data_IF_906477084876
#
_entry.id   IF_906477084876
#
_cell.length_a   1.000
_cell.length_b   1.000
_cell.length_c   1.000
_cell.angle_alpha   90.00
_cell.angle_beta   90.00
_cell.angle_gamma   90.00
#
_symmetry.space_group_name_H-M   'P 1'
#
loop_
_entity.id
_entity.type
_entity.pdbx_description
1 polymer ?
#
# COMPACT_ATOMS: atom_id res chain seq x y z
N UNK A 1 -26.88 -38.99 39.48
CA UNK A 1 -25.60 -39.04 38.01
C UNK A 1 -26.16 -37.53 38.37
N UNK A 2 -25.02 -36.91 38.20
CA UNK A 2 -25.22 -35.42 37.88
C UNK A 2 -24.76 -35.00 36.37
N UNK A 3 -25.43 -34.43 35.81
CA UNK A 3 -25.16 -33.92 34.63
C UNK A 3 -23.85 -32.96 34.17
N UNK A 4 -22.83 -33.88 33.39
CA UNK A 4 -21.87 -33.13 32.99
C UNK A 4 -21.89 -31.87 31.79
N UNK A 5 -22.17 -30.75 32.40
CA UNK A 5 -22.69 -29.47 31.45
C UNK A 5 -20.93 -29.02 30.68
N UNK A 6 -20.86 -29.85 29.95
CA UNK A 6 -19.55 -29.02 28.80
C UNK A 6 -19.34 -27.99 28.75
N UNK A 7 -18.39 -26.72 29.46
CA UNK A 7 -18.33 -25.50 29.53
C UNK A 7 -16.87 -25.22 28.01
N UNK A 8 -18.13 -25.07 27.13
CA UNK A 8 -17.46 -24.23 25.89
C UNK A 8 -16.66 -23.24 26.61
N UNK A 9 -15.19 -23.62 26.10
CA UNK A 9 -14.43 -22.71 26.40
C UNK A 9 -14.76 -21.49 25.31
N UNK A 10 -15.33 -20.21 25.29
CA UNK A 10 -15.11 -19.68 24.37
C UNK A 10 -13.69 -18.76 24.30
N UNK A 11 -12.89 -19.68 23.06
CA UNK A 11 -11.71 -19.06 23.14
C UNK A 11 -11.85 -17.08 22.53
N UNK A 12 -11.12 -16.10 23.82
CA UNK A 12 -11.30 -15.18 23.38
C UNK A 12 -10.48 -14.86 22.30
N UNK A 13 -11.04 -13.93 21.00
CA UNK A 13 -10.04 -13.67 20.35
C UNK A 13 -9.21 -12.54 20.74
N UNK A 14 -8.12 -12.88 20.65
CA UNK A 14 -7.14 -12.46 20.84
C UNK A 14 -7.01 -11.17 20.17
N UNK A 15 -7.28 -9.88 20.57
CA UNK A 15 -6.86 -8.66 19.43
C UNK A 15 -6.07 -8.89 19.34
N UNK A 16 -5.32 -8.87 17.93
CA UNK A 16 -4.62 -8.96 17.02
C UNK A 16 -3.61 -7.62 17.33
N UNK A 17 -3.20 -6.98 18.35
CA UNK A 17 -2.36 -5.58 18.13
C UNK A 17 -1.48 -5.67 16.99
N UNK A 18 -2.06 -4.73 16.34
CA UNK A 18 -1.49 -4.08 15.47
C UNK A 18 -0.46 -3.61 15.71
N UNK A 19 1.10 -3.99 14.61
CA UNK A 19 2.56 -3.72 15.03
C UNK A 19 2.65 -2.40 14.67
N UNK A 20 3.37 -1.03 15.56
CA UNK A 20 3.70 -0.18 14.63
C UNK A 20 4.96 -0.63 14.07
N UNK A 21 4.47 0.10 12.85
CA UNK A 21 5.78 0.18 11.77
C UNK A 21 7.47 0.18 12.47
N UNK A 22 8.03 -0.60 12.32
CA UNK A 22 9.53 -0.36 12.73
C UNK A 22 10.23 0.42 11.67
N UNK A 23 10.57 0.93 10.93
CA UNK A 23 11.16 1.29 9.79
C UNK A 23 10.79 2.42 9.24
N UNK A 24 11.42 3.72 8.34
CA UNK A 24 11.00 4.26 7.28
C UNK A 24 9.74 4.00 6.82
N UNK A 25 9.02 5.09 5.93
CA UNK A 25 7.94 4.52 5.34
C UNK A 25 8.93 4.45 4.19
N UNK A 26 8.59 3.54 3.39
CA UNK A 26 9.06 3.15 1.67
C UNK A 26 8.02 3.51 0.67
N UNK A 27 8.70 4.26 0.08
CA UNK A 27 7.50 4.89 -1.33
C UNK A 27 8.06 4.32 -2.74
N UNK A 28 7.93 3.43 -3.48
CA UNK A 28 8.17 3.32 -5.06
C UNK A 28 6.61 3.63 -5.75
N UNK A 29 7.51 4.02 -7.53
CA UNK A 29 6.99 4.64 -8.22
C UNK A 29 7.20 3.41 -9.50
N UNK A 30 6.17 2.33 -10.03
CA UNK A 30 6.60 1.79 -11.18
C UNK A 30 6.15 2.72 -12.17
N UNK A 31 6.96 2.42 -13.11
CA UNK A 31 7.33 3.50 -14.74
C UNK A 31 6.74 2.38 -15.39
N UNK A 32 5.66 3.00 -16.98
CA UNK A 32 5.06 1.80 -17.28
C UNK A 32 5.53 1.45 -18.87
N UNK A 33 6.60 2.18 -19.18
CA UNK A 33 7.67 1.68 -19.93
C UNK A 33 8.27 0.82 -19.74
N UNK A 34 8.66 -0.27 -19.09
CA UNK A 34 9.44 -1.34 -18.13
C UNK A 34 8.82 -1.71 -17.21
N UNK A 35 8.10 -2.98 -17.42
CA UNK A 35 7.18 -3.58 -16.96
C UNK A 35 7.79 -4.15 -15.71
N UNK A 36 9.24 -3.99 -14.77
CA UNK A 36 9.90 -4.37 -14.15
C UNK A 36 11.02 -3.36 -13.19
N UNK A 37 10.75 -2.07 -13.67
CA UNK A 37 11.45 -0.96 -13.44
C UNK A 37 10.81 -0.46 -12.05
N UNK A 38 10.94 -0.64 -11.18
CA UNK A 38 10.38 0.46 -9.63
C UNK A 38 11.48 1.14 -9.33
N UNK A 39 10.95 2.57 -9.30
CA UNK A 39 12.23 3.81 -8.80
C UNK A 39 11.82 3.79 -6.91
N UNK A 40 12.65 3.93 -6.62
CA UNK A 40 12.72 4.28 -4.91
C UNK A 40 12.40 5.57 -4.51
N UNK A 41 11.14 6.21 -4.12
CA UNK A 41 10.62 7.56 -4.16
C UNK A 41 11.45 8.00 -2.74
N UNK A 42 11.93 6.98 -2.03
CA UNK A 42 11.96 7.13 -0.41
C UNK A 42 13.76 7.44 0.07
N UNK A 43 14.46 7.34 -1.00
CA UNK A 43 15.95 7.17 -1.32
C UNK A 43 16.28 6.51 0.09
N UNK A 44 15.50 5.23 0.17
CA UNK A 44 15.68 4.03 1.37
C UNK A 44 16.32 3.21 0.10
N UNK A 45 17.46 2.18 0.62
CA UNK A 45 17.27 1.09 0.11
C UNK A 45 16.39 0.20 -0.18
N UNK A 46 16.21 -0.87 -1.19
CA UNK A 46 15.60 -1.91 -0.63
C UNK A 46 15.91 -2.94 0.83
N UNK A 47 15.05 -3.42 1.42
CA UNK A 47 15.67 -4.51 2.33
C UNK A 47 15.89 -5.65 1.45
N UNK A 48 16.73 -6.24 2.04
CA UNK A 48 17.40 -7.66 1.59
C UNK A 48 15.94 -8.17 1.26
N UNK A 49 15.13 -8.95 2.66
CA UNK A 49 13.71 -9.19 3.01
C UNK A 49 12.73 -8.18 2.22
N UNK A 50 12.03 -8.94 1.27
CA UNK A 50 10.41 -7.65 1.64
C UNK A 50 9.55 -9.13 0.62
N UNK A 51 7.99 -8.83 1.00
CA UNK A 51 7.32 -8.96 0.14
C UNK A 51 6.44 -8.40 -0.98
N UNK A 52 6.05 -8.26 -1.54
CA UNK A 52 4.21 -7.93 -2.10
C UNK A 52 3.29 -7.94 -2.03
N UNK A 53 2.34 -7.19 -1.56
CA UNK A 53 0.88 -7.68 -1.46
C UNK A 53 0.24 -7.42 -2.80
N UNK A 54 -0.40 -8.03 -3.38
CA UNK A 54 -1.47 -7.27 -4.33
C UNK A 54 -3.02 -7.93 -3.28
N UNK A 55 -3.67 -7.22 -3.38
CA UNK A 55 -4.85 -7.32 -2.38
C UNK A 55 -5.66 -6.34 -3.03
N UNK A 56 -7.01 -6.96 -2.71
CA UNK A 56 -8.32 -6.86 -3.25
C UNK A 56 -8.86 -5.64 -2.60
N UNK A 57 -8.67 -5.32 -0.61
CA UNK A 57 -9.49 -4.33 -0.16
C UNK A 57 -8.31 -4.57 0.68
N UNK A 58 -8.73 -3.41 1.88
CA UNK A 58 -7.57 -3.23 3.00
C UNK A 58 -7.72 -4.58 3.51
N UNK A 59 -8.82 -4.53 4.22
CA UNK A 59 -8.52 -6.35 4.46
C UNK A 59 -8.06 -7.24 4.38
N UNK A 60 -7.77 -7.50 2.98
CA UNK A 60 -7.24 -8.85 1.95
C UNK A 60 -5.79 -8.20 2.46
N UNK A 61 -5.41 -7.03 2.81
CA UNK A 61 -4.19 -6.18 2.67
C UNK A 61 -3.58 -6.81 3.99
N UNK A 62 -4.23 -6.43 4.98
CA UNK A 62 -4.09 -6.62 6.54
C UNK A 62 -3.76 -8.03 6.35
N UNK A 63 -4.42 -9.11 5.96
CA UNK A 63 -4.45 -10.73 6.23
C UNK A 63 -3.10 -11.31 5.39
N UNK A 64 -3.03 -10.48 4.01
CA UNK A 64 -1.60 -11.35 3.78
C UNK A 64 -0.61 -10.50 3.98
N UNK A 65 -0.30 -9.44 4.61
CA UNK A 65 0.61 -8.59 5.17
C UNK A 65 1.18 -9.43 6.94
N UNK A 66 0.21 -9.58 7.58
CA UNK A 66 -0.24 -10.39 8.88
C UNK A 66 0.65 -11.53 9.05
N UNK A 67 0.38 -12.77 7.61
CA UNK A 67 0.41 -13.87 7.69
C UNK A 67 2.10 -13.71 6.94
N UNK A 68 3.03 -12.90 5.94
CA UNK A 68 3.65 -12.67 5.27
C UNK A 68 4.69 -12.18 6.38
N UNK A 69 4.40 -11.53 7.18
CA UNK A 69 5.33 -11.22 8.61
C UNK A 69 5.23 -12.40 9.72
N UNK A 70 4.33 -13.28 9.74
CA UNK A 70 4.02 -14.75 10.45
C UNK A 70 5.15 -15.48 10.15
N UNK A 71 4.87 -15.64 8.70
CA UNK A 71 5.81 -16.81 7.85
C UNK A 71 7.47 -16.45 8.17
N UNK A 72 7.92 -15.14 7.84
CA UNK A 72 9.09 -14.83 8.15
C UNK A 72 9.97 -14.74 9.72
N UNK A 73 8.83 -14.79 10.70
CA UNK A 73 9.47 -14.99 11.82
C UNK A 73 10.44 -13.85 12.54
N UNK A 74 11.82 -14.50 13.08
CA UNK A 74 12.24 -13.61 13.49
C UNK A 74 13.26 -13.09 12.68
N UNK A 75 13.60 -13.55 11.27
CA UNK A 75 14.10 -12.34 10.11
C UNK A 75 13.40 -11.30 9.29
N UNK A 76 12.15 -11.27 10.19
CA UNK A 76 11.52 -10.39 9.67
C UNK A 76 11.16 -10.11 8.20
N UNK A 77 9.81 -9.58 7.91
CA UNK A 77 9.89 -9.07 6.44
C UNK A 77 9.04 -7.91 6.29
N UNK A 78 10.04 -7.11 5.43
CA UNK A 78 9.37 -5.97 5.03
C UNK A 78 8.13 -5.79 3.91
N UNK A 79 6.88 -5.52 4.30
CA UNK A 79 6.08 -5.83 3.48
C UNK A 79 5.11 -4.29 2.50
N UNK A 80 5.31 -4.58 1.18
CA UNK A 80 4.83 -4.00 0.58
C UNK A 80 3.55 -4.18 -0.28
N UNK A 81 2.42 -2.60 -0.29
CA UNK A 81 1.11 -3.18 -1.02
C UNK A 81 1.26 -1.98 -1.74
N UNK A 82 0.98 -3.10 -3.45
CA UNK A 82 0.49 -2.35 -4.79
C UNK A 82 -0.59 -1.47 -4.41
N UNK A 83 -0.58 -0.53 -5.32
CA UNK A 83 -2.25 0.53 -5.15
C UNK A 83 -2.03 1.16 -6.33
N UNK A 84 -3.05 0.22 -7.37
CA UNK A 84 -3.23 1.48 -8.48
C UNK A 84 -3.94 2.64 -7.98
N UNK A 85 -3.12 4.03 -9.24
CA UNK A 85 -3.57 5.13 -8.39
C UNK A 85 -3.86 6.64 -9.72
N UNK A 86 -4.97 6.68 -9.57
CA UNK A 86 -5.44 7.90 -10.14
C UNK A 86 -5.18 9.06 -9.61
N UNK A 87 -4.22 10.23 -9.65
CA UNK A 87 -4.49 11.55 -8.59
C UNK A 87 -4.91 12.67 -9.98
N UNK A 88 -5.67 13.63 -9.51
CA UNK A 88 -6.01 14.99 -9.51
C UNK A 88 -6.42 15.40 -8.94
N UNK A 89 -6.33 17.00 -9.59
CA UNK A 89 -6.67 18.00 -8.17
C UNK A 89 -8.08 18.68 -7.69
N UNK A 90 -9.18 17.56 -8.03
CA UNK A 90 -10.06 17.14 -7.47
C UNK A 90 -10.79 15.59 -7.50
N UNK A 91 -11.25 15.12 -6.64
CA UNK A 91 -11.55 13.83 -5.90
C UNK A 91 -12.64 13.26 -7.55
N UNK A 92 -13.57 13.95 -7.85
CA UNK A 92 -14.80 14.06 -8.75
C UNK A 92 -13.84 13.76 -10.06
N UNK A 93 -12.83 14.46 -10.51
CA UNK A 93 -12.57 13.95 -12.21
C UNK A 93 -11.47 13.29 -11.74
N UNK A 94 -11.14 12.74 -10.75
CA UNK A 94 -10.38 11.43 -10.09
C UNK A 94 -11.08 10.18 -10.43
N UNK A 95 -12.48 10.55 -9.59
CA UNK A 95 -13.12 8.71 -10.22
C UNK A 95 -14.33 8.75 -11.65
N UNK A 96 -14.63 9.64 -12.07
CA UNK A 96 -14.91 9.83 -12.94
C UNK A 96 -13.93 9.22 -14.58
N UNK A 97 -12.24 9.63 -14.35
CA UNK A 97 -11.38 9.16 -14.84
C UNK A 97 -11.26 7.29 -14.89
N UNK A 98 -11.37 7.40 -13.26
CA UNK A 98 -11.30 5.37 -13.47
C UNK A 98 -12.15 4.87 -13.63
N UNK A 99 -13.34 5.37 -13.57
CA UNK A 99 -14.64 4.94 -14.14
C UNK A 99 -14.82 4.66 -16.03
N UNK A 100 -14.43 5.55 -16.26
CA UNK A 100 -14.03 5.61 -17.96
C UNK A 100 -12.84 4.35 -18.09
N UNK A 101 -11.59 4.43 -17.47
CA UNK A 101 -10.60 3.83 -17.72
C UNK A 101 -11.18 2.08 -17.44
N UNK A 102 -12.21 1.78 -16.62
CA UNK A 102 -13.30 0.74 -16.30
C UNK A 102 -14.00 0.02 -17.42
N UNK A 103 -14.22 0.84 -17.82
CA UNK A 103 -15.02 0.80 -19.31
C UNK A 103 -14.10 0.29 -20.47
N UNK A 104 -13.19 0.97 -20.83
CA UNK A 104 -12.44 0.65 -21.78
C UNK A 104 -11.20 -0.53 -21.80
N UNK A 105 -10.63 -1.16 -20.71
CA UNK A 105 -10.22 -2.13 -20.13
C UNK A 105 -10.52 -3.06 -19.42
N UNK A 106 -10.40 -4.05 -19.57
CA UNK A 106 -10.80 -5.46 -18.98
C UNK A 106 -9.88 -5.94 -18.40
N UNK A 107 -8.43 -4.98 -17.71
CA UNK A 107 -8.03 -5.52 -17.01
C UNK A 107 -8.75 -4.76 -14.97
N UNK A 108 -9.03 -6.67 -14.78
CA UNK A 108 -9.44 -6.79 -14.14
C UNK A 108 -8.61 -7.00 -12.75
N UNK A 109 -7.73 -5.52 -12.17
CA UNK A 109 -6.73 -5.58 -11.31
C UNK A 109 -6.90 -5.86 -9.88
N UNK A 110 -6.92 -7.36 -9.49
CA UNK A 110 -6.71 -7.45 -8.13
C UNK A 110 -5.64 -6.74 -7.10
N UNK A 111 -5.62 -5.23 -7.38
CA UNK A 111 -4.40 -4.40 -6.21
C UNK A 111 -6.01 -3.32 -6.01
N UNK A 112 -5.19 -2.91 -4.66
CA UNK A 112 -6.08 -1.85 -4.27
C UNK A 112 -5.79 -0.59 -4.81
N UNK A 113 -7.09 0.14 -5.35
CA UNK A 113 -7.33 1.17 -5.85
C UNK A 113 -7.40 2.73 -4.93
N UNK A 114 -6.59 3.73 -5.79
CA UNK A 114 -7.21 5.17 -5.10
C UNK A 114 -7.32 6.10 -6.03
N UNK A 115 -8.46 6.47 -6.01
CA UNK A 115 -9.06 7.79 -6.89
C UNK A 115 -8.91 9.07 -6.22
N UNK A 116 -8.21 10.37 -6.03
CA UNK A 116 -8.60 11.28 -5.60
C UNK A 116 -7.30 12.70 -5.57
N UNK A 117 -7.24 13.14 -4.69
CA UNK A 117 -6.40 14.05 -4.77
C UNK A 117 -4.84 13.66 -3.78
N UNK A 118 -3.87 14.49 -4.54
CA UNK A 118 -2.57 14.19 -4.03
C UNK A 118 -2.62 14.38 -1.87
N UNK A 119 -3.12 15.36 -2.01
CA UNK A 119 -3.15 15.01 -0.43
C UNK A 119 -3.98 14.35 0.33
N UNK A 120 -4.98 13.53 -0.59
CA UNK A 120 -6.11 12.17 0.16
C UNK A 120 -4.62 11.09 0.04
N UNK A 121 -4.09 11.29 -0.96
CA UNK A 121 -3.41 9.92 -1.43
C UNK A 121 -2.31 9.69 -0.30
N UNK A 122 -1.43 10.93 -0.26
CA UNK A 122 -0.56 11.10 1.08
C UNK A 122 -1.38 10.33 2.54
N UNK A 123 -1.92 11.22 2.81
CA UNK A 123 -2.84 10.48 4.20
C UNK A 123 -3.37 9.11 3.96
N UNK A 124 -3.61 8.67 2.96
CA UNK A 124 -3.46 7.07 2.45
C UNK A 124 -2.80 6.20 2.81
N UNK A 125 -1.47 6.61 2.13
CA UNK A 125 -0.15 5.74 2.43
C UNK A 125 0.53 6.22 4.29
N UNK A 126 0.56 7.44 4.48
CA UNK A 126 0.48 7.61 5.72
C UNK A 126 -0.39 6.59 6.97
N UNK A 127 -1.52 6.18 6.54
CA UNK A 127 -2.85 5.61 7.62
C UNK A 127 -2.21 4.06 7.14
N UNK A 128 -1.25 3.28 6.07
CA UNK A 128 -1.30 2.30 5.73
C UNK A 128 -0.08 2.21 6.19
N UNK A 129 0.96 2.68 6.71
CA UNK A 129 1.61 2.91 7.53
C UNK A 129 1.89 2.41 8.80
N UNK A 130 0.98 3.78 9.26
CA UNK A 130 0.68 4.22 11.01
C UNK A 130 -0.05 3.00 11.26
N UNK A 131 -1.03 1.96 10.74
CA UNK A 131 -1.90 1.02 10.91
C UNK A 131 -1.39 0.21 10.93
N UNK A 132 0.26 -0.16 10.11
CA UNK A 132 1.37 -1.35 10.28
C UNK A 132 0.64 -2.68 9.20
N UNK A 133 0.30 -2.11 8.32
CA UNK A 133 -1.08 -2.95 7.51
C UNK A 133 0.19 -2.80 6.27
N UNK A 134 1.51 -1.95 6.04
CA UNK A 134 2.38 -2.14 5.07
C UNK A 134 3.51 -1.66 5.37
N UNK A 135 4.72 -1.33 5.54
CA UNK A 135 6.26 -0.66 6.28
C UNK A 135 6.59 0.04 4.85
N UNK A 136 5.82 -0.14 3.26
CA UNK A 136 5.40 0.62 1.99
C UNK A 136 4.62 0.23 0.99
N UNK A 137 4.85 1.18 0.09
CA UNK A 137 4.05 0.95 -1.09
C UNK A 137 4.56 0.76 -2.45
N UNK A 138 3.92 0.65 -3.19
CA UNK A 138 4.32 0.53 -4.88
C UNK A 138 3.25 1.43 -4.96
N UNK A 139 3.30 2.07 -5.65
CA UNK A 139 2.81 2.85 -6.70
C UNK A 139 2.66 2.75 -8.49
N UNK A 140 1.09 2.49 -8.31
CA UNK A 140 0.93 1.89 -9.67
C UNK A 140 -0.06 3.03 -10.67
N UNK A 141 0.63 3.69 -11.62
CA UNK A 141 -0.17 4.99 -12.19
C UNK A 141 -1.11 4.31 -13.67
N UNK A 142 -2.47 4.41 -12.89
CA UNK A 142 -2.99 4.43 -14.10
C UNK A 142 -3.23 4.99 -14.98
N UNK A 143 -2.45 6.46 -14.88
CA UNK A 143 -2.02 7.52 -16.15
C UNK A 143 -1.01 7.81 -16.58
N UNK A 144 0.00 7.00 -17.20
CA UNK A 144 1.48 6.76 -16.00
C UNK A 144 2.20 8.28 -16.60
N UNK A 145 1.86 9.13 -17.59
CA UNK A 145 2.20 10.46 -17.86
C UNK A 145 1.96 11.20 -17.22
N UNK A 146 0.80 11.92 -16.89
CA UNK A 146 0.38 12.95 -16.49
C UNK A 146 0.24 12.62 -14.20
N UNK A 147 0.18 10.82 -13.94
CA UNK A 147 0.11 10.68 -12.31
C UNK A 147 1.39 10.66 -12.08
N UNK A 148 2.44 9.87 -12.90
CA UNK A 148 3.49 10.29 -12.06
C UNK A 148 4.77 11.63 -12.06
N UNK A 149 4.09 12.35 -12.31
CA UNK A 149 4.59 14.10 -12.34
C UNK A 149 3.94 14.92 -11.42
N UNK A 150 2.80 14.09 -10.87
CA UNK A 150 1.78 14.63 -9.29
C UNK A 150 2.46 14.23 -8.64
N UNK A 151 2.62 12.47 -8.58
CA UNK A 151 3.04 11.84 -7.27
C UNK A 151 4.05 12.14 -6.61
N UNK A 152 5.29 12.72 -7.59
CA UNK A 152 6.50 13.39 -7.36
C UNK A 152 6.55 15.01 -6.77
N UNK A 153 5.59 15.32 -7.73
CA UNK A 153 5.53 16.81 -7.16
C UNK A 153 4.99 17.52 -5.75
N UNK A 154 3.65 16.76 -6.08
CA UNK A 154 2.60 16.86 -4.69
C UNK A 154 2.72 16.03 -3.87
N UNK A 155 2.21 14.47 -3.75
CA UNK A 155 2.24 13.61 -3.11
C UNK A 155 3.72 13.40 -2.09
N UNK A 156 4.91 13.03 -2.95
CA UNK A 156 5.83 13.12 -1.89
C UNK A 156 6.53 14.06 -1.00
N UNK A 157 6.38 15.46 -1.21
CA UNK A 157 6.81 16.37 -0.20
C UNK A 157 5.71 16.23 0.75
N UNK A 158 4.21 15.66 0.77
CA UNK A 158 3.47 15.67 1.51
C UNK A 158 4.31 14.46 2.76
N UNK A 159 4.44 13.84 2.13
CA UNK A 159 5.00 12.30 2.65
C UNK A 159 6.82 13.38 3.47
N UNK A 160 7.12 14.07 3.25
CA UNK A 160 8.57 14.73 3.88
C UNK A 160 9.20 13.83 3.31
N UNK A 161 9.60 13.57 2.04
CA UNK A 161 9.97 12.93 1.15
C UNK A 161 10.09 13.45 0.02
N UNK A 162 11.85 14.15 -0.28
CA UNK A 162 12.03 15.13 -1.43
C UNK A 162 13.11 14.10 -1.90
N UNK A 163 12.74 14.50 -3.86
CA UNK A 163 13.93 13.83 -4.53
C UNK A 163 14.96 14.37 -4.58
N UNK A 164 15.19 15.52 -4.07
CA UNK A 164 16.17 16.46 -4.77
C UNK A 164 17.92 15.52 -3.63
N UNK A 165 17.14 15.16 -2.45
CA UNK A 165 17.64 14.63 -1.41
C UNK A 165 18.36 13.43 -1.93
N UNK A 166 18.06 13.18 -3.66
CA UNK A 166 17.78 11.37 -3.53
C UNK A 166 19.12 11.22 -4.73
N UNK A 167 19.45 12.53 -5.15
CA UNK A 167 20.12 12.43 -6.55
C UNK A 167 21.68 12.60 -6.31
N UNK A 168 21.92 13.05 -4.48
CA UNK A 168 23.29 12.80 -4.07
C UNK A 168 23.73 12.31 -3.09
#
# INVERSE_FOLDING_TARGET
MPDQLTRRRVRSCASTRMRRPVGPLHVFLRHHAARTQVSALSGVRLPECFARVRAVDLRDAQRQSARLRAEAGRQGCTVFVDIEVLVDHDARTAMRAVEQLRQTSSASGAALRYAGTPRGLAGYIEDLHTLGIADGVTLLPLRPADNADRIINDVLPMLGLDIARLSA
#
